data_IF_435787062730
#
_entry.id   IF_435787062730
#
_cell.length_a   1.000
_cell.length_b   1.000
_cell.length_c   1.000
_cell.angle_alpha   90.00
_cell.angle_beta   90.00
_cell.angle_gamma   90.00
#
_symmetry.space_group_name_H-M   'P 1'
#
loop_
_entity.id
_entity.type
_entity.pdbx_description
1 polymer ?
#
# COMPACT_ATOMS: atom_id res chain seq x y z
N UNK A 1 -34.31 25.14 9.72
CA UNK A 1 -33.77 23.64 10.31
C UNK A 1 -33.06 24.30 11.70
N UNK A 2 -34.24 23.84 12.61
CA UNK A 2 -33.50 23.93 14.27
C UNK A 2 -33.02 22.71 14.76
N UNK A 3 -32.13 22.85 16.44
CA UNK A 3 -31.47 21.79 16.62
C UNK A 3 -32.26 20.42 16.73
N UNK A 4 -33.53 21.34 17.10
CA UNK A 4 -34.54 20.02 17.70
C UNK A 4 -35.14 19.09 16.92
N UNK A 5 -34.88 19.43 15.27
CA UNK A 5 -35.41 18.04 14.17
C UNK A 5 -34.22 17.56 14.20
N UNK A 6 -33.01 18.03 14.31
CA UNK A 6 -31.71 17.39 14.22
C UNK A 6 -31.74 16.04 15.19
N UNK A 7 -32.04 16.49 16.53
CA UNK A 7 -31.81 15.24 17.76
C UNK A 7 -32.95 14.14 17.55
N UNK A 8 -33.61 14.90 16.74
CA UNK A 8 -35.63 13.88 16.73
C UNK A 8 -35.08 12.81 15.49
N UNK A 9 -34.23 12.87 14.17
CA UNK A 9 -33.92 11.79 13.45
C UNK A 9 -32.62 11.03 14.40
N UNK A 10 -31.51 11.09 14.94
CA UNK A 10 -30.84 10.41 16.15
C UNK A 10 -31.26 9.57 16.89
N UNK A 11 -32.19 10.19 17.37
CA UNK A 11 -33.39 9.08 18.57
C UNK A 11 -34.12 8.20 17.70
N UNK A 12 -34.30 8.04 16.45
CA UNK A 12 -35.56 6.88 15.85
C UNK A 12 -34.45 5.58 15.84
N UNK A 13 -34.52 4.71 16.43
CA UNK A 13 -34.13 3.70 15.99
C UNK A 13 -34.79 2.78 14.66
N UNK A 14 -34.21 2.84 13.63
CA UNK A 14 -34.28 2.38 12.45
C UNK A 14 -34.27 0.76 13.01
N UNK A 15 -35.41 0.59 12.72
CA UNK A 15 -35.98 -0.84 12.91
C UNK A 15 -36.07 -1.59 11.47
N UNK A 16 -35.38 -2.91 11.40
CA UNK A 16 -35.73 -3.67 10.92
C UNK A 16 -35.11 -3.36 9.28
N UNK A 17 -34.21 -3.03 8.53
CA UNK A 17 -34.17 -4.04 6.96
C UNK A 17 -33.13 -4.62 7.83
N UNK A 18 -33.04 -5.92 6.34
CA UNK A 18 -32.11 -7.48 6.79
C UNK A 18 -30.51 -7.30 6.09
N UNK A 19 -30.01 -5.86 6.58
CA UNK A 19 -28.84 -5.80 6.42
C UNK A 19 -27.75 -7.47 6.97
N UNK A 20 -28.26 -8.33 5.88
CA UNK A 20 -27.02 -9.53 5.24
C UNK A 20 -25.78 -8.53 4.84
N UNK A 21 -25.00 -7.78 6.24
CA UNK A 21 -23.39 -7.62 6.15
C UNK A 21 -23.08 -8.49 5.90
N UNK A 22 -22.81 -9.52 4.62
CA UNK A 22 -22.22 -10.20 3.96
C UNK A 22 -20.56 -9.11 4.15
N UNK A 23 -20.23 -9.63 5.19
CA UNK A 23 -18.31 -9.42 4.90
C UNK A 23 -18.21 -10.26 3.83
N UNK A 24 -18.47 -9.87 2.90
CA UNK A 24 -17.65 -9.79 1.24
C UNK A 24 -16.54 -9.07 1.45
N UNK A 25 -15.69 -9.37 2.27
CA UNK A 25 -14.23 -9.23 2.64
C UNK A 25 -13.94 -9.77 1.03
N UNK A 26 -14.14 -8.22 0.24
CA UNK A 26 -13.64 -8.39 -1.11
C UNK A 26 -12.54 -9.12 -1.48
N UNK A 27 -12.45 -10.63 -1.69
CA UNK A 27 -11.76 -11.19 -2.11
C UNK A 27 -10.88 -10.60 -3.09
N UNK A 28 -9.82 -9.79 -2.89
CA UNK A 28 -9.04 -9.37 -3.68
C UNK A 28 -8.29 -10.45 -4.08
N UNK A 29 -8.55 -10.73 -5.30
CA UNK A 29 -7.95 -11.82 -5.67
C UNK A 29 -6.30 -12.30 -5.90
N UNK A 30 -5.67 -12.37 -4.89
CA UNK A 30 -3.96 -11.98 -4.55
C UNK A 30 -3.53 -13.15 -5.94
N UNK A 31 -3.67 -12.58 -6.68
CA UNK A 31 -3.20 -13.27 -7.96
C UNK A 31 -1.10 -13.09 -7.16
N UNK A 32 -0.65 -14.80 -7.32
CA UNK A 32 0.48 -14.66 -7.19
C UNK A 32 1.39 -13.84 -7.80
N UNK A 33 1.36 -12.35 -7.22
CA UNK A 33 2.23 -11.34 -7.48
C UNK A 33 3.60 -12.09 -7.83
N UNK A 34 4.58 -11.95 -8.77
CA UNK A 34 6.06 -12.12 -7.93
C UNK A 34 6.79 -10.78 -7.34
N UNK A 35 7.73 -11.35 -6.64
CA UNK A 35 9.04 -10.08 -6.50
C UNK A 35 9.04 -9.69 -7.46
N UNK A 36 8.99 -10.22 -8.44
CA UNK A 36 9.85 -9.09 -10.38
C UNK A 36 9.04 -8.03 -10.06
N UNK A 37 7.29 -8.50 -10.63
CA UNK A 37 5.85 -7.84 -10.97
C UNK A 37 6.22 -6.85 -9.77
N UNK A 38 5.97 -7.08 -8.25
CA UNK A 38 6.11 -5.69 -7.38
C UNK A 38 7.09 -4.37 -7.95
N UNK A 39 8.86 -4.83 -7.68
CA UNK A 39 9.53 -4.42 -7.85
C UNK A 39 9.36 -3.19 -9.37
N UNK A 40 8.92 -4.22 -10.46
CA UNK A 40 8.42 -3.22 -11.99
C UNK A 40 7.59 -2.31 -11.87
N UNK A 41 6.31 -2.66 -10.65
CA UNK A 41 5.02 -1.78 -10.36
C UNK A 41 5.62 -0.87 -9.59
N UNK A 42 6.37 -0.43 -8.51
CA UNK A 42 7.61 0.49 -8.01
C UNK A 42 8.29 1.44 -9.16
N UNK A 43 8.77 0.62 -9.94
CA UNK A 43 9.54 1.50 -11.01
C UNK A 43 8.63 2.55 -12.02
N UNK A 44 7.50 1.90 -12.41
CA UNK A 44 6.11 2.63 -12.98
C UNK A 44 5.68 3.89 -12.06
N UNK A 45 5.38 3.44 -11.42
CA UNK A 45 4.69 4.21 -10.26
C UNK A 45 5.56 5.07 -9.83
N UNK A 46 7.05 5.37 -9.78
CA UNK A 46 7.67 6.38 -9.58
C UNK A 46 8.30 7.16 -10.28
N UNK A 47 8.23 6.69 -11.67
CA UNK A 47 8.18 7.43 -12.66
C UNK A 47 6.69 8.28 -13.41
N UNK A 48 5.68 7.65 -12.93
CA UNK A 48 4.62 8.23 -13.09
C UNK A 48 4.66 9.26 -12.03
N UNK A 49 4.64 9.35 -10.75
CA UNK A 49 5.09 9.97 -9.98
C UNK A 49 5.99 11.59 -10.27
N UNK A 50 7.03 10.90 -10.48
CA UNK A 50 8.09 11.97 -10.94
C UNK A 50 7.87 13.13 -12.31
N UNK A 51 6.46 12.97 -13.16
CA UNK A 51 6.09 13.21 -14.04
C UNK A 51 4.34 14.64 -13.69
N UNK A 52 4.25 14.32 -12.56
CA UNK A 52 3.49 15.33 -11.77
C UNK A 52 3.74 16.16 -12.03
N UNK A 53 3.41 17.57 -12.10
CA UNK A 53 3.72 18.92 -11.66
C UNK A 53 3.47 19.14 -10.28
N UNK A 54 2.54 18.75 -9.27
CA UNK A 54 2.96 18.88 -8.25
C UNK A 54 2.75 17.96 -6.90
N UNK A 55 4.05 16.75 -7.73
CA UNK A 55 4.25 15.80 -7.01
C UNK A 55 5.27 16.83 -5.49
N UNK A 56 5.18 16.23 -4.18
CA UNK A 56 5.34 16.57 -3.25
C UNK A 56 6.88 16.59 -2.92
N UNK A 57 7.68 17.03 -3.27
CA UNK A 57 9.33 16.67 -3.04
C UNK A 57 9.55 15.58 -2.10
N UNK A 58 9.10 15.60 -1.00
CA UNK A 58 9.44 14.69 0.46
C UNK A 58 9.12 13.58 -0.24
N UNK A 59 7.97 13.55 -0.43
CA UNK A 59 7.04 12.23 -1.12
C UNK A 59 8.13 11.16 -2.11
N UNK A 60 8.51 12.53 -3.00
CA UNK A 60 9.62 11.81 -4.16
C UNK A 60 10.84 11.67 -3.33
N UNK A 61 11.49 11.95 -2.48
CA UNK A 61 12.45 11.61 -1.59
C UNK A 61 12.34 10.23 -0.84
N UNK A 62 11.07 10.23 -0.13
CA UNK A 62 11.54 9.37 0.71
C UNK A 62 10.85 8.19 -0.89
N UNK A 63 10.29 8.22 -1.56
CA UNK A 63 10.30 7.04 -2.54
C UNK A 63 11.65 6.44 -3.31
N UNK A 64 12.29 6.90 -3.74
CA UNK A 64 14.00 7.24 -4.08
C UNK A 64 14.80 6.49 -3.11
N UNK A 65 14.23 7.75 -1.63
CA UNK A 65 15.37 6.61 -0.50
C UNK A 65 15.24 4.91 -0.18
N UNK A 66 13.77 4.68 -0.41
CA UNK A 66 13.29 3.57 -0.08
C UNK A 66 14.21 2.86 -1.35
N UNK A 67 13.73 2.66 -2.70
CA UNK A 67 14.17 1.79 -3.83
C UNK A 67 15.69 2.22 -3.40
N UNK A 68 16.50 3.24 -2.59
CA UNK A 68 18.13 2.83 -2.52
C UNK A 68 18.47 1.80 -1.49
N UNK A 69 17.62 1.67 -0.61
CA UNK A 69 18.09 0.94 0.62
C UNK A 69 17.50 -0.66 0.06
N UNK A 70 16.03 -0.81 -0.76
CA UNK A 70 16.30 -2.06 -1.17
C UNK A 70 17.52 -2.39 -2.05
N UNK A 71 17.76 -1.83 -3.15
CA UNK A 71 18.81 -2.15 -4.18
C UNK A 71 19.97 -2.54 -3.27
N UNK A 72 20.41 -1.65 -2.05
CA UNK A 72 21.81 -2.17 -1.60
C UNK A 72 21.59 -2.91 -0.39
N UNK A 73 20.53 -3.41 -0.08
CA UNK A 73 19.92 -4.93 0.80
C UNK A 73 20.26 -5.90 -0.37
N UNK A 74 19.47 -5.67 -1.31
CA UNK A 74 19.97 -7.19 -2.56
C UNK A 74 21.11 -6.88 -2.72
N UNK A 75 22.36 -6.24 -3.00
CA UNK A 75 23.45 -6.44 -3.26
C UNK A 75 24.02 -6.66 -1.90
N UNK A 76 24.09 -6.72 -0.91
CA UNK A 76 24.39 -6.77 0.21
C UNK A 76 24.32 -8.32 0.29
N UNK A 77 23.08 -8.83 0.01
CA UNK A 77 22.62 -10.64 0.64
C UNK A 77 23.51 -10.96 -0.69
N UNK A 78 23.68 -10.46 -1.54
CA UNK A 78 24.27 -10.83 -2.84
C UNK A 78 25.84 -10.98 -3.25
N UNK A 79 26.47 -10.06 -1.84
CA UNK A 79 27.80 -9.82 -1.84
C UNK A 79 28.40 -10.99 -0.46
N UNK A 80 27.30 -11.19 0.24
CA UNK A 80 27.28 -12.40 1.51
C UNK A 80 26.80 -13.89 0.53
N UNK A 81 26.28 -13.99 -0.30
CA UNK A 81 26.37 -15.03 -0.78
C UNK A 81 27.28 -15.49 -1.62
N UNK A 82 28.47 -14.79 -1.98
CA UNK A 82 29.45 -14.81 -2.68
C UNK A 82 30.58 -15.02 -1.97
N UNK A 83 30.74 -14.73 -1.02
CA UNK A 83 31.88 -15.43 -0.04
C UNK A 83 31.85 -17.16 0.49
N UNK A 84 32.65 -17.78 0.12
CA UNK A 84 33.13 -19.07 0.42
C UNK A 84 32.29 -19.49 1.96
N UNK A 85 31.33 -20.14 2.18
CA UNK A 85 30.84 -20.93 3.00
C UNK A 85 31.83 -21.87 3.53
N UNK A 86 32.54 -21.50 4.72
CA UNK A 86 33.40 -22.74 5.27
C UNK A 86 32.75 -23.31 6.24
N UNK A 87 32.13 -24.80 5.89
CA UNK A 87 31.67 -25.35 7.00
C UNK A 87 32.58 -25.52 8.29
N UNK A 88 32.30 -25.69 9.59
CA UNK A 88 32.98 -26.32 10.37
C UNK A 88 33.69 -27.66 10.76
#
# INVERSE_FOLDING_TARGET
MSDDEIIAQVRKPNNDDDNSESDEDEVIETSKISNSDVSECFAKGLMWLEQQTDSDSTELRLLKQLRDRTAERRQSCLRQSKLPFKPM
#
